data_IF_874222990801
#
_entry.id   IF_874222990801
#
_cell.length_a   1.000
_cell.length_b   1.000
_cell.length_c   1.000
_cell.angle_alpha   90.00
_cell.angle_beta   90.00
_cell.angle_gamma   90.00
#
_symmetry.space_group_name_H-M   'P 1'
#
loop_
_entity.id
_entity.type
_entity.pdbx_description
1 polymer ?
#
# COMPACT_ATOMS: atom_id res chain seq x y z
N UNK A 1 7.80 -8.22 -5.27
CA UNK A 1 9.12 -7.30 -4.99
C UNK A 1 9.88 -7.00 -4.05
N UNK A 2 9.84 -7.96 -2.79
CA UNK A 2 10.85 -8.11 -1.70
C UNK A 2 11.43 -9.62 -1.78
N UNK A 3 10.82 -10.46 -2.23
CA UNK A 3 11.68 -11.45 -3.24
C UNK A 3 12.80 -11.83 -4.16
N UNK A 4 12.24 -10.27 -5.06
CA UNK A 4 13.41 -10.00 -5.65
C UNK A 4 14.91 -9.39 -5.36
N UNK A 5 14.26 -8.27 -4.43
CA UNK A 5 15.19 -7.74 -3.37
C UNK A 5 16.61 -8.30 -2.55
N UNK A 6 15.08 -9.84 -1.93
CA UNK A 6 16.51 -10.79 -1.34
C UNK A 6 17.39 -11.57 -2.52
N UNK A 7 16.91 -12.12 -3.35
CA UNK A 7 17.58 -12.57 -4.50
C UNK A 7 18.64 -11.53 -5.41
N UNK A 8 18.11 -10.57 -5.97
CA UNK A 8 19.28 -9.80 -6.42
C UNK A 8 20.56 -8.88 -5.24
N UNK A 9 20.18 -8.13 -4.26
CA UNK A 9 20.72 -7.58 -3.74
C UNK A 9 21.81 -8.53 -2.33
N UNK A 10 22.84 -8.54 -3.23
CA UNK A 10 24.13 -9.43 -2.76
C UNK A 10 24.78 -8.80 -1.24
N UNK A 11 25.39 -7.53 -0.77
CA UNK A 11 25.58 -6.75 -0.89
C UNK A 11 24.51 -6.11 0.22
N UNK A 12 25.10 -5.42 1.64
CA UNK A 12 24.01 -4.68 2.47
C UNK A 12 24.11 -3.28 2.36
N UNK A 13 23.01 -3.12 1.93
CA UNK A 13 22.11 -1.77 1.55
C UNK A 13 20.98 -0.90 2.48
N UNK A 14 20.68 0.02 2.48
CA UNK A 14 19.74 1.25 2.70
C UNK A 14 18.62 0.78 1.72
N UNK A 15 17.26 -0.03 2.05
CA UNK A 15 16.12 -0.09 1.20
C UNK A 15 14.95 0.89 2.00
N UNK A 16 14.41 1.60 0.90
CA UNK A 16 13.04 2.60 1.01
C UNK A 16 12.06 1.21 0.27
N UNK A 17 11.61 0.85 1.39
CA UNK A 17 10.02 -0.07 1.01
C UNK A 17 8.76 1.12 0.99
N UNK A 18 8.37 1.86 0.16
CA UNK A 18 7.06 2.82 -0.19
C UNK A 18 5.82 1.99 -0.35
N UNK A 19 4.98 1.98 0.82
CA UNK A 19 3.59 1.42 0.84
C UNK A 19 2.72 1.80 1.59
N UNK A 20 1.41 0.96 0.84
CA UNK A 20 0.33 1.56 1.74
C UNK A 20 -0.01 0.49 2.95
N UNK A 21 0.37 -0.52 2.58
CA UNK A 21 0.72 -2.06 3.76
C UNK A 21 -1.01 -2.03 3.67
N UNK A 22 -1.99 -2.19 2.43
CA UNK A 22 -2.94 -2.51 2.73
C UNK A 22 -3.17 -3.83 1.99
N UNK A 23 -2.25 -4.64 2.03
CA UNK A 23 -2.41 -6.33 1.55
C UNK A 23 -2.54 -6.89 2.62
N UNK A 24 -2.93 -8.34 2.75
CA UNK A 24 -2.80 -9.20 3.56
C UNK A 24 -1.59 -9.57 4.18
N UNK A 25 -0.80 -9.27 5.62
CA UNK A 25 0.48 -9.24 6.18
C UNK A 25 1.12 -10.77 5.71
N UNK A 26 0.25 -11.71 5.97
CA UNK A 26 0.97 -13.29 5.63
C UNK A 26 1.96 -13.48 4.26
N UNK A 27 1.32 -12.62 2.87
CA UNK A 27 1.80 -12.36 1.96
C UNK A 27 3.04 -11.92 1.79
N UNK A 28 3.74 -10.68 2.98
CA UNK A 28 4.86 -9.97 2.55
C UNK A 28 5.48 -9.73 4.13
N UNK A 29 4.91 -10.43 5.14
CA UNK A 29 5.87 -10.93 6.22
C UNK A 29 7.40 -11.52 6.60
N UNK A 30 7.30 -12.34 5.73
CA UNK A 30 8.15 -13.16 5.58
C UNK A 30 9.34 -12.88 4.59
N UNK A 31 8.96 -12.43 3.81
CA UNK A 31 10.01 -11.96 2.35
C UNK A 31 10.80 -10.28 3.03
N UNK A 32 9.86 -9.75 3.65
CA UNK A 32 9.98 -8.21 4.53
C UNK A 32 11.16 -8.55 5.57
N UNK A 33 11.24 -9.38 6.56
CA UNK A 33 11.93 -9.87 7.28
C UNK A 33 13.00 -10.33 7.01
N UNK A 34 13.21 -11.25 5.49
CA UNK A 34 14.66 -12.04 5.17
C UNK A 34 15.03 -10.49 4.79
N UNK A 35 14.49 -9.71 4.07
CA UNK A 35 15.53 -7.99 3.81
C UNK A 35 15.59 -7.42 4.80
N UNK A 36 15.21 -6.91 5.71
CA UNK A 36 15.47 -6.78 6.93
C UNK A 36 16.74 -7.35 7.69
N UNK A 37 16.63 -8.66 7.51
CA UNK A 37 18.01 -9.32 8.44
C UNK A 37 19.18 -8.60 7.24
N UNK A 38 19.33 -8.50 6.20
CA UNK A 38 20.56 -8.40 5.31
C UNK A 38 20.66 -6.55 5.32
N UNK A 39 19.69 -6.59 5.16
CA UNK A 39 19.55 -4.78 4.46
C UNK A 39 18.94 -3.86 5.99
N UNK A 40 19.42 -2.49 5.83
CA UNK A 40 18.25 -1.46 6.25
C UNK A 40 17.32 -1.48 5.73
N UNK A 41 16.26 -1.65 6.26
CA UNK A 41 14.80 -1.77 5.94
C UNK A 41 13.94 -0.35 6.49
N UNK A 42 13.90 1.00 5.84
CA UNK A 42 13.39 1.72 6.01
C UNK A 42 11.55 1.38 5.57
N UNK A 43 11.04 1.36 6.13
CA UNK A 43 9.43 1.42 5.43
C UNK A 43 8.58 2.45 5.46
N UNK A 44 8.26 3.19 4.81
CA UNK A 44 7.46 4.89 4.36
C UNK A 44 5.75 4.19 4.33
N UNK A 45 5.27 4.40 4.96
CA UNK A 45 3.75 4.50 4.78
C UNK A 45 3.42 5.56 4.35
N UNK A 46 2.58 4.86 3.40
CA UNK A 46 1.20 5.88 2.42
C UNK A 46 0.68 5.96 3.25
N UNK A 47 -0.43 7.13 4.11
CA UNK A 47 -1.53 7.35 4.10
C UNK A 47 -2.41 8.43 3.27
N UNK A 48 -3.48 8.51 2.98
CA UNK A 48 -4.61 8.76 2.56
C UNK A 48 -5.75 9.33 3.50
N UNK A 49 -5.66 10.77 4.09
CA UNK A 49 -6.87 10.84 4.87
C UNK A 49 -8.30 10.33 4.36
N UNK A 50 -8.36 10.29 2.94
CA UNK A 50 -9.93 9.70 2.18
C UNK A 50 -10.16 8.27 2.38
N UNK A 51 -8.67 7.62 2.78
CA UNK A 51 -9.31 6.26 3.02
C UNK A 51 -9.16 5.80 4.30
N UNK A 52 -9.69 6.96 5.18
CA UNK A 52 -9.66 6.73 6.71
C UNK A 52 -11.49 7.38 6.75
N UNK A 53 -12.08 8.03 5.81
CA UNK A 53 -13.30 8.16 5.85
C UNK A 53 -13.96 9.13 4.70
N UNK A 54 -14.28 8.99 4.09
CA UNK A 54 -15.74 10.30 3.14
C UNK A 54 -16.32 10.77 3.79
N UNK A 55 -16.23 12.42 3.85
CA UNK A 55 -17.78 12.88 4.13
C UNK A 55 -18.45 12.84 3.39
N UNK A 56 -20.01 12.54 4.48
CA UNK A 56 -20.81 12.53 3.61
C UNK A 56 -21.05 13.69 2.75
N UNK A 57 -21.03 13.73 1.33
CA UNK A 57 -21.05 14.79 0.37
C UNK A 57 -22.18 14.67 -0.48
N UNK A 58 -23.06 13.54 -0.42
CA UNK A 58 -23.18 12.78 -1.53
C UNK A 58 -23.08 11.78 -2.53
N UNK A 59 -23.94 11.72 -3.83
CA UNK A 59 -23.45 10.88 -5.17
C UNK A 59 -21.92 11.63 -5.40
N UNK A 60 -20.34 10.71 -5.57
CA UNK A 60 -19.44 11.34 -6.22
C UNK A 60 -19.40 10.12 -7.03
N UNK A 61 -18.31 10.98 -7.73
CA UNK A 61 -17.39 10.17 -9.14
C UNK A 61 -15.99 10.14 -8.55
N UNK A 62 -15.76 8.91 -8.88
CA UNK A 62 -14.30 8.54 -8.01
C UNK A 62 -14.11 7.94 -9.22
N UNK A 63 -12.45 8.43 -9.79
CA UNK A 63 -11.38 8.07 -10.42
C UNK A 63 -10.46 7.07 -10.35
N UNK A 64 -10.45 5.72 -10.69
CA UNK A 64 -9.70 5.32 -10.03
C UNK A 64 -7.74 5.45 -10.36
N UNK A 65 -6.89 6.21 -9.19
CA UNK A 65 -5.91 6.45 -10.18
C UNK A 65 -4.75 5.52 -10.99
N UNK A 66 -5.08 3.99 -10.79
CA UNK A 66 -4.29 3.50 -11.58
C UNK A 66 -4.82 2.64 -12.78
N UNK A 67 -6.53 2.72 -12.92
CA UNK A 67 -6.98 2.06 -14.24
C UNK A 67 -7.80 3.20 -15.05
N UNK A 68 -7.74 4.44 -14.41
CA UNK A 68 -8.76 5.41 -14.67
C UNK A 68 -10.27 4.99 -15.17
N UNK A 69 -10.68 4.35 -14.25
CA UNK A 69 -12.05 4.25 -14.01
C UNK A 69 -12.68 4.62 -13.04
N UNK A 70 -14.16 5.11 -13.67
CA UNK A 70 -15.04 6.09 -13.33
C UNK A 70 -16.07 5.25 -12.24
N UNK A 71 -16.25 5.42 -11.21
CA UNK A 71 -17.30 4.26 -9.90
C UNK A 71 -17.51 6.01 -9.64
N UNK A 72 -19.41 5.40 -9.93
CA UNK A 72 -19.97 6.28 -9.01
C UNK A 72 -20.40 5.90 -7.21
N UNK A 73 -20.38 6.41 -6.19
CA UNK A 73 -20.11 6.07 -4.94
C UNK A 73 -21.43 7.08 -4.32
N UNK A 74 -21.70 6.59 -3.61
CA UNK A 74 -22.79 7.55 -2.81
C UNK A 74 -22.49 7.20 -1.12
N UNK A 75 -21.52 8.42 -0.74
CA UNK A 75 -21.49 8.78 0.06
C UNK A 75 -21.85 8.53 1.69
N UNK A 76 -23.41 8.51 1.23
CA UNK A 76 -24.24 8.40 2.40
C UNK A 76 -24.97 7.11 2.67
N UNK A 77 -24.47 6.14 1.89
CA UNK A 77 -24.81 4.84 2.26
C UNK A 77 -23.56 4.32 3.05
N UNK A 78 -23.83 3.85 4.38
CA UNK A 78 -23.10 3.16 5.07
C UNK A 78 -22.06 1.57 5.09
N UNK A 79 -22.78 1.53 3.34
CA UNK A 79 -22.03 0.14 2.83
C UNK A 79 -20.84 0.39 1.97
N UNK A 80 -20.29 1.72 2.12
CA UNK A 80 -19.27 2.00 2.00
C UNK A 80 -18.13 2.66 3.01
#
# INVERSE_FOLDING_TARGET
ALDTVNQVLKRRSIVFLVSDFMDDPELYAKPLFMANRKHDVIAVDLHDPLEVGIADVGVLALEDAESGELVWIDTGDPAW
#
